data_IF_219294397420
#
_entry.id   IF_219294397420
#
_cell.length_a   1.000
_cell.length_b   1.000
_cell.length_c   1.000
_cell.angle_alpha   90.00
_cell.angle_beta   90.00
_cell.angle_gamma   90.00
#
_symmetry.space_group_name_H-M   'P 1'
#
loop_
_entity.id
_entity.type
_entity.pdbx_description
1 polymer ?
#
# COMPACT_ATOMS: atom_id res chain seq x y z
N UNK A 1 36.00 -16.96 -2.64
CA UNK A 1 34.76 -17.80 -2.58
C UNK A 1 33.88 -16.87 -3.45
N UNK A 2 33.19 -17.24 -4.97
CA UNK A 2 31.85 -16.71 -5.42
C UNK A 2 30.87 -16.13 -4.70
N UNK A 3 30.62 -15.28 -4.52
CA UNK A 3 28.89 -14.78 -3.61
C UNK A 3 27.72 -16.00 -3.76
N UNK A 4 27.64 -16.40 -3.13
CA UNK A 4 26.14 -17.53 -3.50
C UNK A 4 24.86 -17.08 -3.90
N UNK A 5 25.04 -15.54 -3.84
CA UNK A 5 23.57 -14.48 -3.82
C UNK A 5 24.15 -13.23 -4.26
N UNK A 6 23.25 -12.72 -5.24
CA UNK A 6 23.18 -11.46 -5.64
C UNK A 6 23.01 -10.54 -4.37
N UNK A 7 23.60 -9.12 -4.37
CA UNK A 7 22.73 -8.39 -3.39
C UNK A 7 21.13 -8.17 -3.00
N UNK A 8 20.73 -7.98 -4.54
CA UNK A 8 19.14 -8.02 -4.43
C UNK A 8 18.81 -8.98 -4.38
N UNK A 9 18.94 -10.22 -4.64
CA UNK A 9 18.65 -11.74 -4.10
C UNK A 9 18.68 -11.95 -2.41
N UNK A 10 19.78 -11.04 -1.97
CA UNK A 10 19.81 -11.16 -0.51
C UNK A 10 18.91 -9.96 0.18
N UNK A 11 18.54 -8.87 -0.62
CA UNK A 11 17.69 -7.81 -0.39
C UNK A 11 16.24 -8.40 -0.03
N UNK A 12 15.98 -9.06 -0.98
CA UNK A 12 14.81 -9.31 -1.64
C UNK A 12 14.04 -10.58 0.10
N UNK A 13 14.93 -11.46 0.12
CA UNK A 13 15.13 -12.20 1.05
C UNK A 13 14.70 -11.64 2.36
N UNK A 14 15.31 -10.80 2.73
CA UNK A 14 15.32 -9.79 3.88
C UNK A 14 13.97 -9.19 3.81
N UNK A 15 13.68 -8.63 3.26
CA UNK A 15 12.45 -7.75 2.86
C UNK A 15 11.07 -8.85 3.06
N UNK A 16 11.62 -10.45 2.27
CA UNK A 16 10.43 -10.75 2.66
C UNK A 16 10.40 -12.25 3.94
N UNK A 17 11.33 -11.83 4.74
CA UNK A 17 11.68 -12.26 6.19
C UNK A 17 10.83 -11.00 7.49
N UNK A 18 11.20 -9.79 6.85
CA UNK A 18 10.42 -8.40 7.32
C UNK A 18 8.59 -8.79 7.42
N UNK A 19 8.25 -9.03 6.27
CA UNK A 19 7.07 -9.26 5.66
C UNK A 19 6.14 -10.25 7.01
N UNK A 20 6.97 -11.31 6.89
CA UNK A 20 6.44 -12.39 7.47
C UNK A 20 6.72 -12.20 8.97
N UNK A 21 7.75 -11.52 9.69
CA UNK A 21 8.07 -11.56 11.45
C UNK A 21 6.75 -10.34 11.35
N UNK A 22 7.13 -9.42 11.01
CA UNK A 22 5.50 -8.41 10.98
C UNK A 22 4.44 -8.66 11.24
N UNK A 23 4.16 -9.42 10.07
CA UNK A 23 2.67 -9.97 10.04
C UNK A 23 2.23 -10.86 11.19
N UNK A 24 3.28 -11.73 11.77
CA UNK A 24 2.90 -12.69 12.42
C UNK A 24 3.06 -12.13 13.72
N UNK A 25 4.04 -11.46 14.53
CA UNK A 25 4.73 -10.96 15.87
C UNK A 25 4.13 -9.85 16.27
N UNK A 26 4.02 -8.72 14.67
CA UNK A 26 3.70 -7.45 15.45
C UNK A 26 5.18 -7.05 14.88
N UNK A 27 4.75 -5.25 14.67
CA UNK A 27 6.31 -4.41 14.07
C UNK A 27 7.19 -4.24 14.89
N UNK A 28 7.07 -3.92 16.04
CA UNK A 28 7.71 -3.91 17.62
C UNK A 28 8.67 -5.10 17.90
N UNK A 29 8.57 -6.09 17.15
CA UNK A 29 9.17 -7.53 17.79
C UNK A 29 10.25 -7.77 16.75
N UNK A 30 10.26 -6.97 15.51
CA UNK A 30 11.07 -7.67 14.23
C UNK A 30 12.50 -6.71 14.87
N UNK A 31 13.32 -7.69 14.53
CA UNK A 31 15.13 -7.14 15.08
C UNK A 31 15.52 -7.84 13.65
N UNK A 32 17.06 -7.08 14.14
CA UNK A 32 18.28 -7.48 12.28
C UNK A 32 18.27 -9.14 12.38
N UNK A 33 18.33 -9.56 14.68
CA UNK A 33 18.37 -10.85 14.41
C UNK A 33 17.62 -12.21 13.96
N UNK A 34 16.36 -11.66 14.38
CA UNK A 34 15.05 -12.52 13.88
C UNK A 34 15.31 -12.46 12.35
N UNK A 35 15.25 -11.49 11.41
CA UNK A 35 15.62 -11.51 10.33
C UNK A 35 16.37 -12.20 9.37
N UNK A 36 17.78 -11.71 10.44
CA UNK A 36 18.90 -12.99 9.82
C UNK A 36 18.48 -14.46 9.83
N UNK A 37 17.98 -14.80 10.84
CA UNK A 37 17.39 -16.35 11.24
C UNK A 37 15.68 -16.66 10.39
N UNK A 38 15.15 -16.00 10.07
CA UNK A 38 14.24 -16.20 8.91
C UNK A 38 15.05 -16.55 7.68
N UNK A 39 15.87 -15.76 7.16
CA UNK A 39 16.72 -16.25 6.22
C UNK A 39 17.22 -16.70 6.17
N UNK A 40 18.22 -17.77 7.28
CA UNK A 40 19.10 -18.78 6.86
C UNK A 40 19.96 -17.89 6.85
N UNK A 41 20.32 -16.22 7.34
CA UNK A 41 21.63 -15.40 7.03
C UNK A 41 22.34 -15.39 8.05
N UNK A 42 23.78 -14.53 8.25
CA UNK A 42 23.88 -14.02 9.31
C UNK A 42 23.79 -12.64 9.70
N UNK A 43 23.31 -12.10 10.79
CA UNK A 43 23.51 -10.81 10.98
C UNK A 43 24.81 -9.78 10.55
N UNK A 44 26.07 -10.19 10.46
CA UNK A 44 26.84 -9.39 9.67
C UNK A 44 26.94 -9.13 8.79
N UNK A 45 26.04 -10.11 7.58
CA UNK A 45 25.44 -10.34 6.27
C UNK A 45 24.47 -9.58 5.93
N UNK A 46 23.54 -8.84 7.08
CA UNK A 46 22.25 -8.23 6.77
C UNK A 46 23.02 -6.83 6.99
N UNK A 47 24.27 -6.22 7.87
CA UNK A 47 24.67 -4.87 7.53
C UNK A 47 25.47 -4.68 6.31
N UNK A 48 25.75 -5.75 5.75
CA UNK A 48 26.56 -5.14 4.32
C UNK A 48 25.69 -4.82 2.85
N UNK A 49 24.02 -4.96 3.41
CA UNK A 49 23.04 -4.48 2.50
C UNK A 49 22.10 -2.97 3.34
N UNK A 50 22.36 -3.22 4.68
CA UNK A 50 21.30 -2.10 5.69
C UNK A 50 22.02 -1.76 6.49
N UNK A 51 22.60 -0.28 6.99
CA UNK A 51 22.89 0.11 8.01
C UNK A 51 22.28 -0.34 9.62
N UNK A 52 20.87 0.08 9.04
CA UNK A 52 20.46 -0.35 10.65
C UNK A 52 18.83 -1.23 10.14
N UNK A 53 18.35 -1.38 11.55
CA UNK A 53 16.89 -1.76 10.96
C UNK A 53 15.95 -1.28 10.45
N UNK A 54 15.49 0.18 11.12
CA UNK A 54 14.71 1.66 10.37
C UNK A 54 14.68 1.04 8.77
N UNK A 55 16.31 1.21 8.30
CA UNK A 55 17.01 1.44 6.62
C UNK A 55 16.29 0.31 6.18
N UNK A 56 16.26 -1.07 6.59
CA UNK A 56 15.77 -2.05 5.87
C UNK A 56 13.90 -1.66 5.96
N UNK A 57 13.44 -1.98 7.16
CA UNK A 57 12.12 -1.35 7.33
C UNK A 57 11.50 -0.52 6.24
N UNK A 58 11.70 0.53 6.18
CA UNK A 58 11.80 1.40 5.14
C UNK A 58 11.71 1.24 3.79
N UNK A 59 13.06 0.81 3.67
CA UNK A 59 13.31 0.18 1.98
C UNK A 59 11.98 -1.17 2.13
N UNK A 60 11.86 -2.22 2.73
CA UNK A 60 10.78 -2.96 2.53
C UNK A 60 9.10 -2.45 2.13
N UNK A 61 9.05 -1.24 3.16
CA UNK A 61 7.57 -0.52 2.46
C UNK A 61 7.36 0.10 1.51
N UNK A 62 8.87 0.93 1.37
CA UNK A 62 8.65 1.68 -0.13
C UNK A 62 8.66 0.85 -1.39
N UNK A 63 9.47 -0.33 -1.31
CA UNK A 63 9.00 -1.61 -2.09
C UNK A 63 7.35 -2.00 -2.23
N UNK A 64 7.03 -2.39 -1.70
CA UNK A 64 5.28 -2.12 -1.07
C UNK A 64 4.59 -1.22 -2.00
N UNK A 65 4.71 -0.01 -1.42
CA UNK A 65 4.29 0.83 -1.79
C UNK A 65 4.58 1.26 -3.04
N UNK A 66 5.87 0.80 -3.91
CA UNK A 66 6.10 1.19 -5.41
C UNK A 66 5.27 0.65 -5.77
N UNK A 67 4.81 -0.71 -5.71
CA UNK A 67 4.00 -1.59 -6.48
C UNK A 67 2.96 -1.26 -6.68
N UNK A 68 2.45 -0.42 -5.25
CA UNK A 68 0.96 -0.21 -5.93
C UNK A 68 0.75 1.38 -6.78
N UNK A 69 1.88 1.98 -6.17
CA UNK A 69 1.78 3.58 -7.26
C UNK A 69 1.81 2.92 -8.60
N UNK A 70 2.51 1.81 -8.82
CA UNK A 70 2.74 1.37 -10.06
C UNK A 70 1.74 0.61 -11.07
N UNK A 71 0.75 0.35 -10.13
CA UNK A 71 -0.92 -0.21 -10.48
C UNK A 71 -1.67 0.66 -10.61
N UNK A 72 -1.50 2.19 -9.49
CA UNK A 72 -1.95 3.56 -9.84
C UNK A 72 -1.53 3.93 -11.49
N UNK A 73 -0.85 4.00 -12.07
CA UNK A 73 -0.24 4.16 -13.30
C UNK A 73 -1.38 4.13 -14.50
N UNK A 74 -2.08 2.68 -14.00
CA UNK A 74 -3.74 2.45 -15.18
C UNK A 74 -4.52 3.77 -15.21
N UNK A 75 -4.22 5.20 -14.43
CA UNK A 75 -5.25 6.22 -14.37
C UNK A 75 -4.38 6.99 -15.86
N UNK A 76 -3.35 6.91 -16.12
CA UNK A 76 -2.56 7.92 -17.25
C UNK A 76 -3.77 7.31 -18.70
N UNK A 77 -3.87 6.25 -18.70
CA UNK A 77 -4.83 5.90 -19.45
C UNK A 77 -6.19 6.11 -19.75
N UNK A 78 -7.02 6.66 -18.71
CA UNK A 78 -8.31 6.66 -18.13
C UNK A 78 -8.88 8.32 -19.46
N UNK A 79 -9.19 8.06 -20.10
CA UNK A 79 -9.55 8.91 -20.87
C UNK A 79 -10.96 10.30 -20.23
N UNK A 80 -10.39 10.95 -19.51
CA UNK A 80 -10.91 12.12 -18.60
C UNK A 80 -12.22 12.74 -19.61
N UNK A 81 -11.86 13.17 -21.01
CA UNK A 81 -12.88 14.10 -21.87
C UNK A 81 -14.40 13.33 -21.59
N UNK A 82 -14.14 12.27 -21.05
CA UNK A 82 -15.83 11.11 -21.25
C UNK A 82 -16.37 11.46 -19.86
N UNK A 83 -15.56 11.31 -18.76
CA UNK A 83 -15.69 11.38 -17.18
C UNK A 83 -17.22 12.41 -16.84
N UNK A 84 -17.95 12.76 -18.17
CA UNK A 84 -19.43 13.70 -17.23
C UNK A 84 -20.39 13.16 -16.90
N UNK A 85 -20.05 11.87 -16.91
CA UNK A 85 -21.23 11.42 -15.46
C UNK A 85 -20.37 10.43 -15.02
N UNK A 86 -21.77 11.15 -13.50
CA UNK A 86 -21.47 9.62 -12.42
C UNK A 86 -20.80 8.28 -12.93
N UNK A 87 -21.84 7.59 -13.93
CA UNK A 87 -21.73 5.98 -14.01
C UNK A 87 -20.13 6.02 -14.52
N UNK A 88 -19.88 6.98 -15.54
CA UNK A 88 -18.50 6.54 -16.04
C UNK A 88 -17.21 6.86 -15.06
N UNK A 89 -17.40 7.48 -14.06
CA UNK A 89 -16.49 7.77 -12.74
C UNK A 89 -16.82 6.58 -11.73
N UNK A 90 -17.50 6.39 -11.70
CA UNK A 90 -17.99 4.98 -10.27
C UNK A 90 -17.31 3.79 -11.39
N UNK A 91 -17.25 3.51 -12.41
CA UNK A 91 -16.55 2.63 -13.69
C UNK A 91 -14.82 2.94 -12.93
N UNK A 92 -14.93 4.19 -13.55
CA UNK A 92 -13.64 4.37 -13.54
C UNK A 92 -12.75 4.35 -11.79
N UNK A 93 -13.35 5.02 -11.33
CA UNK A 93 -13.04 4.71 -9.63
C UNK A 93 -12.92 2.76 -9.29
N UNK A 94 -13.99 2.13 -9.99
CA UNK A 94 -14.62 0.85 -9.58
C UNK A 94 -12.68 -0.05 -10.15
N UNK A 95 -12.28 -0.22 -11.35
CA UNK A 95 -11.56 -0.16 -11.82
C UNK A 95 -10.06 0.06 -11.21
N UNK A 96 -9.73 1.64 -10.68
CA UNK A 96 -8.46 1.18 -10.09
C UNK A 96 -8.55 1.19 -8.65
N UNK A 97 -9.46 1.19 -8.11
CA UNK A 97 -10.35 0.83 -6.38
C UNK A 97 -9.84 -1.14 -6.62
N UNK A 98 -10.14 -1.66 -7.49
CA UNK A 98 -10.34 -3.16 -7.41
C UNK A 98 -8.74 -3.54 -7.70
N UNK A 99 -7.89 -2.71 -8.69
CA UNK A 99 -6.57 -3.26 -8.93
C UNK A 99 -5.73 -3.06 -7.36
N UNK A 100 -6.32 -2.12 -6.64
CA UNK A 100 -5.84 -1.85 -5.23
C UNK A 100 -6.42 -3.09 -4.63
N UNK A 101 -7.58 -3.36 -4.51
CA UNK A 101 -7.80 -4.62 -3.44
C UNK A 101 -7.12 -5.66 -3.91
N UNK A 102 -7.20 -6.30 -5.22
CA UNK A 102 -6.28 -7.18 -5.70
C UNK A 102 -4.72 -7.56 -5.00
N UNK A 103 -4.32 -6.46 -4.81
CA UNK A 103 -2.48 -6.25 -4.53
C UNK A 103 -3.33 -7.19 -2.71
N UNK A 104 -3.97 -5.85 -2.20
CA UNK A 104 -4.21 -6.32 -0.73
C UNK A 104 -4.38 -7.45 -0.41
N UNK A 105 -5.06 -8.42 -1.21
CA UNK A 105 -5.56 -9.54 -1.06
C UNK A 105 -4.28 -10.82 -1.90
N UNK A 106 -3.31 -10.63 -2.48
CA UNK A 106 -2.52 -11.21 -3.12
C UNK A 106 -1.74 -11.65 -2.03
N UNK A 107 -1.35 -10.70 -0.84
CA UNK A 107 0.08 -11.32 0.24
C UNK A 107 -0.58 -10.68 0.97
N UNK A 108 -0.90 -11.77 2.42
CA UNK A 108 -1.29 -11.56 3.35
C UNK A 108 0.20 -10.71 4.47
N UNK A 109 1.36 -11.05 3.94
CA UNK A 109 2.13 -11.00 5.47
C UNK A 109 2.39 -9.20 4.81
N UNK A 110 2.64 -8.92 3.46
CA UNK A 110 2.77 -7.52 2.83
C UNK A 110 1.77 -6.74 3.21
N UNK A 111 0.45 -7.24 3.25
CA UNK A 111 -0.49 -6.36 3.31
C UNK A 111 -0.61 -5.96 5.06
N UNK A 112 -0.31 -6.83 5.73
CA UNK A 112 -0.16 -6.79 7.33
C UNK A 112 0.58 -5.75 7.52
N UNK A 113 1.82 -5.87 6.88
CA UNK A 113 3.14 -5.13 7.33
C UNK A 113 3.02 -3.98 6.77
N UNK A 114 2.65 -3.73 5.80
CA UNK A 114 2.70 -2.14 4.86
C UNK A 114 1.59 -1.25 5.94
N UNK A 115 0.43 -1.74 6.03
CA UNK A 115 -0.49 -1.26 7.14
C UNK A 115 0.08 -0.79 8.30
N UNK A 116 0.77 -2.00 9.34
CA UNK A 116 1.21 -1.46 10.44
C UNK A 116 2.62 -0.99 10.41
N UNK A 117 3.29 -0.73 9.02
CA UNK A 117 4.35 0.00 8.88
C UNK A 117 3.91 1.60 9.04
N UNK A 118 2.43 1.93 8.19
CA UNK A 118 1.78 3.16 7.69
C UNK A 118 1.52 3.72 9.34
N UNK A 119 0.86 2.71 9.80
CA UNK A 119 0.35 3.41 11.71
C UNK A 119 1.36 3.47 12.56
N UNK A 120 2.82 3.26 12.38
CA UNK A 120 4.00 2.70 12.86
C UNK A 120 5.01 4.32 12.81
N UNK A 121 5.75 4.55 14.16
CA UNK A 121 6.55 5.75 14.09
C UNK A 121 7.50 5.43 13.10
N UNK A 122 7.61 4.41 12.15
CA UNK A 122 8.92 4.58 10.79
C UNK A 122 8.08 5.32 9.62
N UNK A 123 6.95 5.58 9.49
CA UNK A 123 6.43 6.52 8.67
C UNK A 123 6.62 7.86 8.36
N UNK A 124 8.22 8.02 8.58
CA UNK A 124 8.43 9.78 8.79
C UNK A 124 8.02 10.63 7.68
N UNK A 125 8.61 11.59 7.38
CA UNK A 125 8.92 12.91 6.74
C UNK A 125 9.38 12.23 5.32
N UNK A 126 10.04 11.79 5.12
CA UNK A 126 11.18 10.92 3.73
C UNK A 126 10.60 10.22 3.44
N UNK A 127 9.92 9.61 4.13
CA UNK A 127 8.48 8.18 3.32
C UNK A 127 7.33 8.92 2.60
N UNK A 128 6.48 10.12 3.23
CA UNK A 128 5.88 11.13 2.70
C UNK A 128 5.79 11.77 1.52
N UNK A 129 7.32 12.40 1.68
CA UNK A 129 7.92 13.31 0.57
C UNK A 129 7.98 12.06 -0.85
N UNK A 130 8.67 11.19 -0.55
CA UNK A 130 8.87 9.67 -1.80
C UNK A 130 7.39 9.65 -2.29
N UNK A 131 6.56 9.46 -1.28
CA UNK A 131 5.49 9.20 -1.53
C UNK A 131 4.47 10.23 -2.55
N UNK A 132 4.52 11.45 -2.32
CA UNK A 132 4.21 12.13 -3.01
C UNK A 132 4.83 12.78 -4.34
N UNK A 133 5.53 11.86 -4.75
CA UNK A 133 6.59 11.92 -6.08
C UNK A 133 5.88 10.90 -6.88
N UNK A 134 5.60 9.17 -6.27
CA UNK A 134 4.90 8.28 -7.39
C UNK A 134 3.68 8.38 -7.07
N UNK A 135 3.07 8.82 -6.31
CA UNK A 135 1.51 8.88 -6.52
C UNK A 135 0.85 10.62 -7.26
N UNK A 136 1.62 11.15 -7.78
CA UNK A 136 1.22 12.30 -8.88
C UNK A 136 0.50 12.04 -9.64
N UNK A 137 0.69 11.46 -10.44
CA UNK A 137 -0.48 11.02 -11.38
C UNK A 137 -1.68 10.79 -10.75
N UNK A 138 -2.37 9.70 -10.01
CA UNK A 138 -3.36 9.19 -9.10
C UNK A 138 -3.79 10.93 -8.26
N UNK A 139 -3.07 11.61 -7.90
CA UNK A 139 -3.57 12.96 -7.18
C UNK A 139 -3.87 13.82 -8.46
N UNK A 140 -3.05 14.14 -9.73
CA UNK A 140 -3.68 14.68 -10.47
C UNK A 140 -4.87 14.31 -10.87
N UNK A 141 -5.03 13.43 -11.13
CA UNK A 141 -6.56 12.47 -11.66
C UNK A 141 -7.65 12.67 -10.53
N UNK A 142 -7.17 12.40 -9.56
CA UNK A 142 -8.21 12.91 -8.13
C UNK A 142 -8.57 14.28 -8.20
N UNK A 143 -8.08 15.06 -8.21
CA UNK A 143 -8.03 16.82 -8.74
C UNK A 143 -8.99 17.12 -9.75
N UNK A 144 -8.72 16.49 -10.76
CA UNK A 144 -9.24 16.51 -11.97
C UNK A 144 -10.73 16.52 -11.46
N UNK A 145 -11.20 15.17 -11.61
CA UNK A 145 -12.49 14.64 -11.09
C UNK A 145 -13.17 15.58 -9.61
N UNK A 146 -12.59 16.27 -8.40
CA UNK A 146 -13.14 17.07 -7.72
C UNK A 146 -13.42 18.29 -8.52
N UNK A 147 -12.35 19.28 -9.75
CA UNK A 147 -13.11 20.32 -10.66
C UNK A 147 -14.15 19.74 -11.36
N UNK A 148 -14.56 18.42 -11.70
CA UNK A 148 -15.45 18.23 -12.45
C UNK A 148 -17.15 18.43 -11.67
N UNK A 149 -16.84 17.96 -10.39
CA UNK A 149 -18.08 17.80 -9.44
C UNK A 149 -18.16 18.73 -8.56
N UNK A 150 -17.63 20.07 -8.91
CA UNK A 150 -17.46 21.48 -7.71
C UNK A 150 -16.92 20.79 -6.68
N UNK A 151 -16.06 20.47 -6.31
CA UNK A 151 -15.36 20.25 -5.11
C UNK A 151 -14.44 21.08 -4.85
N UNK A 152 -14.86 22.33 -4.46
CA UNK A 152 -13.77 23.41 -4.48
C UNK A 152 -12.61 23.13 -3.45
N UNK A 153 -12.42 22.28 -2.62
CA UNK A 153 -11.65 21.82 -1.77
C UNK A 153 -10.34 21.13 -1.80
N UNK A 154 -9.73 21.09 -2.28
CA UNK A 154 -8.34 19.62 -2.47
C UNK A 154 -7.95 19.28 -1.38
N UNK A 155 -8.19 20.13 -0.26
CA UNK A 155 -7.82 19.06 1.18
C UNK A 155 -9.06 18.22 1.61
N UNK A 156 -10.16 18.57 1.06
CA UNK A 156 -11.33 17.23 1.75
C UNK A 156 -11.34 16.56 0.83
N UNK A 157 -10.84 16.82 -0.64
CA UNK A 157 -10.58 15.60 -1.85
C UNK A 157 -9.94 14.46 -1.51
N UNK A 158 -8.92 15.09 -0.92
CA UNK A 158 -7.69 14.41 -0.78
C UNK A 158 -7.90 13.42 1.28
N UNK A 159 -8.70 14.11 1.81
CA UNK A 159 -8.97 13.46 3.02
C UNK A 159 -9.87 12.41 2.48
N UNK A 160 -10.88 12.57 1.50
CA UNK A 160 -11.89 11.48 1.27
C UNK A 160 -11.60 10.05 0.70
N UNK A 161 -9.99 10.67 -0.17
CA UNK A 161 -9.27 9.44 -1.07
C UNK A 161 -8.29 9.09 0.15
N UNK A 162 -8.07 9.69 1.04
CA UNK A 162 -7.16 8.67 2.09
C UNK A 162 -8.17 8.09 2.87
N UNK A 163 -9.63 8.13 3.43
CA UNK A 163 -10.68 7.61 3.66
C UNK A 163 -10.76 6.14 3.22
N UNK A 164 -10.64 6.47 1.81
CA UNK A 164 -10.96 5.12 0.72
C UNK A 164 -10.06 4.03 1.27
N UNK A 165 -8.44 4.57 1.41
CA UNK A 165 -7.81 3.74 1.12
C UNK A 165 -7.40 3.24 2.62
N UNK A 166 -7.69 3.83 3.62
CA UNK A 166 -7.27 3.37 4.95
C UNK A 166 -8.82 2.76 5.30
N UNK A 167 -10.33 2.58 4.87
CA UNK A 167 -11.16 1.92 5.01
C UNK A 167 -10.85 0.27 4.16
N UNK A 168 -10.39 0.85 2.73
CA UNK A 168 -10.32 -0.53 2.10
C UNK A 168 -9.20 -1.63 2.71
N UNK A 169 -8.17 -0.55 3.42
CA UNK A 169 -6.71 -1.36 4.07
C UNK A 169 -7.04 -2.11 5.17
N UNK A 170 -7.63 -1.32 5.92
CA UNK A 170 -8.27 -1.58 7.21
C UNK A 170 -8.96 -3.15 6.93
N UNK A 171 -10.25 -2.96 6.24
CA UNK A 171 -10.92 -4.36 5.56
C UNK A 171 -10.30 -5.66 5.48
N UNK A 172 -9.07 -4.58 4.51
CA UNK A 172 -8.46 -6.01 4.31
C UNK A 172 -7.67 -7.16 5.01
N UNK A 173 -6.87 -5.83 5.77
CA UNK A 173 -5.81 -6.40 7.18
C UNK A 173 -6.70 -7.37 8.28
N UNK A 174 -7.87 -7.11 8.21
CA UNK A 174 -9.11 -7.83 8.98
C UNK A 174 -9.53 -8.70 8.63
N UNK A 175 -9.72 -8.92 7.11
CA UNK A 175 -9.54 -10.33 6.39
C UNK A 175 -8.61 -11.56 6.60
N UNK A 176 -7.20 -10.72 6.50
CA UNK A 176 -6.59 -11.72 6.85
C UNK A 176 -6.34 -12.27 7.81
N UNK A 177 -6.60 -11.68 9.25
CA UNK A 177 -6.49 -11.89 10.80
C UNK A 177 -7.56 -12.62 10.98
N UNK A 178 -8.18 -12.61 10.24
CA UNK A 178 -9.37 -13.69 10.48
C UNK A 178 -10.20 -12.97 11.57
N UNK A 179 -10.45 -11.27 11.78
CA UNK A 179 -11.48 -10.64 12.38
C UNK A 179 -12.72 -10.89 11.63
N UNK A 180 -12.43 -10.54 9.98
CA UNK A 180 -13.79 -10.41 9.51
C UNK A 180 -13.48 -11.99 8.30
N UNK A 181 -14.18 -12.51 8.20
CA UNK A 181 -14.86 -14.05 7.38
C UNK A 181 -14.78 -13.68 5.95
N UNK A 182 -13.52 -14.13 4.55
CA UNK A 182 -13.25 -13.44 3.62
C UNK A 182 -14.89 -13.22 2.76
N UNK A 183 -15.93 -14.45 3.37
CA UNK A 183 -16.85 -14.55 2.75
C UNK A 183 -17.80 -13.69 3.17
N UNK A 184 -18.05 -13.22 4.25
CA UNK A 184 -18.74 -11.80 4.20
C UNK A 184 -19.10 -11.02 3.62
N UNK A 185 -17.72 -10.53 3.01
CA UNK A 185 -18.23 -9.04 2.25
C UNK A 185 -17.40 -9.74 0.56
N UNK A 186 -17.98 -9.30 -0.20
CA UNK A 186 -18.02 -9.57 -1.69
C UNK A 186 -16.61 -7.87 -2.08
N UNK A 187 -15.75 -7.81 -2.76
CA UNK A 187 -15.23 -6.69 -2.96
C UNK A 187 -16.15 -5.73 -3.17
N UNK A 188 -17.28 -5.81 -3.80
CA UNK A 188 -18.33 -4.67 -4.26
C UNK A 188 -19.22 -4.00 -3.23
N UNK A 189 -19.15 -4.94 -2.21
CA UNK A 189 -19.63 -4.14 -1.09
C UNK A 189 -18.37 -3.57 -0.34
N UNK A 190 -17.00 -3.95 0.17
CA UNK A 190 -16.68 -3.25 0.30
C UNK A 190 -16.20 -1.66 -0.24
N UNK A 191 -15.70 -2.03 -1.44
CA UNK A 191 -16.30 -0.93 -2.46
C UNK A 191 -16.99 0.59 -2.24
N UNK A 192 -18.69 0.21 -2.12
CA UNK A 192 -19.61 0.70 -2.23
C UNK A 192 -19.49 1.24 -0.42
N UNK A 193 -19.23 0.47 0.71
CA UNK A 193 -18.69 1.03 1.97
C UNK A 193 -17.51 1.70 1.72
N UNK A 194 -16.66 1.65 1.27
CA UNK A 194 -15.47 2.85 1.04
C UNK A 194 -15.77 4.26 0.32
N UNK A 195 -16.62 4.27 -0.72
CA UNK A 195 -17.04 5.13 -1.37
C UNK A 195 -18.05 5.90 -1.23
N UNK A 196 -19.13 5.46 -0.15
CA UNK A 196 -20.29 5.67 0.18
C UNK A 196 -20.33 7.74 0.45
N UNK A 197 -19.24 8.02 1.50
CA UNK A 197 -19.36 9.37 1.17
C UNK A 197 -19.16 10.03 -0.36
N UNK A 198 -18.36 9.32 -1.32
CA UNK A 198 -17.86 10.36 -2.39
C UNK A 198 -19.42 10.59 -3.22
N UNK A 199 -19.77 9.56 -3.41
CA UNK A 199 -20.89 9.53 -4.09
C UNK A 199 -21.86 10.01 -3.51
N UNK A 200 -22.36 10.93 -2.27
CA UNK A 200 -23.39 11.90 -1.32
C UNK A 200 -22.98 12.84 -2.02
N UNK A 201 -21.81 13.84 -2.49
CA UNK A 201 -21.22 15.09 -2.60
C UNK A 201 -22.36 15.48 -3.89
#
# INVERSE_FOLDING_TARGET
>A
MARKYSEEEVKAKLIRAVYQLAAAEGIEKVTMRKVAEGCGLSTPYIYQCYRDLPALMTDAYLRSDMEVANLMHVVRNLHMPGINKRQELEEASWVIWSLYWEYLMSDSDKAIFSWRYYLSGYFGAEVQEFRKMYYRDLMNFVNQVGELYGVSSSVKLHALVSNIIDETATTAVKMHLGYIDKDALTPRLVYQSAFSLMFHL
#
